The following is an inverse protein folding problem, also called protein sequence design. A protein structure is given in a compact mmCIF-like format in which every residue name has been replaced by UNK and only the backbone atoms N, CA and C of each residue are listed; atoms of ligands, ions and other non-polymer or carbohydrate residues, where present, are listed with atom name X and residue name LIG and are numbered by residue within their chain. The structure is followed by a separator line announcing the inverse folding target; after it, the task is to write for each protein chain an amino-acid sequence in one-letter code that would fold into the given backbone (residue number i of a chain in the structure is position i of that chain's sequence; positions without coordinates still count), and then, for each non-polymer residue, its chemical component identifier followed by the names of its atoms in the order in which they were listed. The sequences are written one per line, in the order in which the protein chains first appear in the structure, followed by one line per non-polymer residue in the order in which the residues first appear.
data_IF_975566598193
#
_entry.id   IF_975566598193
#
_cell.length_a   1.000
_cell.length_b   1.000
_cell.length_c   1.000
_cell.angle_alpha   90.00
_cell.angle_beta   90.00
_cell.angle_gamma   90.00
#
_symmetry.space_group_name_H-M   'P 1'
#
loop_
_entity.id
_entity.type
_entity.pdbx_description
1 polymer ?
#
# COMPACT_ATOMS: atom_id res chain seq x y z
N UNK A 1 -20.48 -40.24 -80.54
CA UNK A 1 -20.60 -40.38 -78.83
C UNK A 1 -19.31 -39.72 -78.29
N UNK A 2 -19.97 -38.85 -77.65
CA UNK A 2 -18.72 -38.12 -77.46
C UNK A 2 -19.42 -38.18 -75.61
N UNK A 3 -18.43 -38.55 -74.84
CA UNK A 3 -18.56 -38.75 -73.46
C UNK A 3 -17.84 -37.38 -72.82
N UNK A 4 -18.63 -36.44 -72.10
CA UNK A 4 -18.61 -35.43 -71.36
C UNK A 4 -17.88 -35.39 -70.16
N UNK A 5 -17.14 -35.27 -69.68
CA UNK A 5 -16.36 -35.58 -68.44
C UNK A 5 -16.81 -34.26 -67.43
N UNK A 6 -17.41 -34.26 -66.28
CA UNK A 6 -17.34 -33.36 -65.53
C UNK A 6 -17.08 -33.29 -64.62
N UNK A 7 -15.75 -32.53 -64.38
CA UNK A 7 -14.65 -32.19 -63.35
C UNK A 7 -15.60 -31.37 -61.70
N UNK A 8 -15.69 -31.82 -61.26
CA UNK A 8 -15.75 -31.02 -59.77
C UNK A 8 -15.02 -30.47 -59.31
N UNK A 9 -15.06 -29.09 -59.05
CA UNK A 9 -13.94 -28.39 -58.38
C UNK A 9 -14.05 -28.37 -56.65
N UNK A 10 -13.51 -29.07 -55.97
CA UNK A 10 -13.62 -29.17 -54.56
C UNK A 10 -12.79 -27.62 -54.20
N UNK A 11 -14.01 -26.77 -53.58
CA UNK A 11 -13.31 -25.23 -52.59
C UNK A 11 -13.09 -25.75 -51.37
N UNK A 12 -12.16 -26.04 -51.03
CA UNK A 12 -11.97 -26.35 -49.34
C UNK A 12 -11.57 -24.73 -49.10
N UNK A 13 -12.81 -25.02 -47.83
CA UNK A 13 -12.87 -23.10 -46.87
C UNK A 13 -12.11 -23.57 -46.15
N UNK A 14 -10.48 -23.24 -46.16
CA UNK A 14 -9.88 -22.67 -44.77
C UNK A 14 -10.11 -21.90 -43.65
N UNK A 15 -10.56 -21.62 -42.86
CA UNK A 15 -11.22 -21.60 -41.78
C UNK A 15 -10.37 -21.05 -41.01
N UNK A 16 -9.14 -20.02 -41.10
CA UNK A 16 -7.93 -19.06 -39.91
C UNK A 16 -8.85 -19.23 -38.49
N UNK A 17 -8.32 -19.59 -38.28
CA UNK A 17 -8.96 -19.39 -36.28
C UNK A 17 -7.92 -18.44 -36.01
N UNK A 18 -8.05 -17.23 -35.93
CA UNK A 18 -7.21 -16.31 -35.06
C UNK A 18 -7.11 -16.12 -34.04
N UNK A 19 -6.05 -16.51 -32.83
CA UNK A 19 -6.41 -16.60 -32.00
C UNK A 19 -5.90 -14.82 -31.46
N UNK A 20 -6.58 -14.02 -31.29
CA UNK A 20 -6.62 -12.85 -30.78
C UNK A 20 -5.70 -13.08 -29.40
N UNK A 21 -4.85 -13.18 -28.63
CA UNK A 21 -3.95 -13.41 -27.27
C UNK A 21 -3.73 -11.24 -27.19
N UNK A 22 -4.48 -11.50 -25.95
CA UNK A 22 -5.22 -10.06 -25.94
C UNK A 22 -3.83 -9.72 -24.97
N UNK A 23 -2.57 -8.94 -25.25
CA UNK A 23 -1.31 -8.85 -24.32
C UNK A 23 -2.37 -7.39 -23.54
N UNK A 24 -2.54 -7.98 -22.15
CA UNK A 24 -3.00 -6.65 -21.00
C UNK A 24 -1.58 -5.91 -20.90
N UNK A 25 -1.24 -4.89 -21.30
CA UNK A 25 -0.84 -4.22 -20.61
C UNK A 25 -0.79 -3.32 -19.81
N UNK A 26 -0.06 -3.59 -18.87
CA UNK A 26 -0.66 -2.91 -17.17
C UNK A 26 -0.25 -1.78 -18.05
N UNK A 27 -0.48 -0.54 -17.39
CA UNK A 27 -0.07 0.82 -17.11
C UNK A 27 0.84 1.24 -16.01
N UNK A 28 2.19 1.41 -16.10
CA UNK A 28 2.39 1.95 -15.07
C UNK A 28 2.40 2.34 -13.86
N UNK A 29 1.14 3.23 -14.55
CA UNK A 29 0.08 4.46 -13.97
C UNK A 29 -0.74 3.48 -12.93
N UNK A 30 -1.09 2.81 -12.72
CA UNK A 30 -1.72 1.75 -11.65
C UNK A 30 -1.05 1.08 -10.91
N UNK A 31 0.36 1.50 -10.57
CA UNK A 31 0.84 0.70 -9.85
C UNK A 31 1.80 1.07 -8.91
N UNK A 32 1.07 0.86 -7.25
CA UNK A 32 1.15 1.53 -6.18
C UNK A 32 2.72 0.59 -5.71
N UNK A 33 3.61 1.07 -4.92
CA UNK A 33 4.32 0.34 -4.55
C UNK A 33 5.36 0.80 -3.09
N UNK A 34 5.93 0.31 -1.89
CA UNK A 34 6.76 0.94 -1.16
C UNK A 34 6.13 -0.25 -0.01
N UNK A 35 6.93 1.03 1.40
CA UNK A 35 6.62 0.20 2.88
C UNK A 35 7.05 1.23 3.58
N UNK A 36 7.07 0.97 4.94
CA UNK A 36 7.20 2.03 5.94
C UNK A 36 8.59 1.81 6.51
N UNK A 37 9.00 2.32 7.70
CA UNK A 37 10.01 1.72 8.39
C UNK A 37 11.49 1.73 7.84
N UNK A 38 11.51 2.90 7.05
CA UNK A 38 12.45 2.92 5.74
C UNK A 38 14.45 3.67 6.73
N UNK A 39 14.81 4.24 6.70
CA UNK A 39 15.94 4.58 6.92
C UNK A 39 16.39 5.14 8.39
N UNK A 40 17.51 4.11 8.71
CA UNK A 40 18.52 4.34 9.76
C UNK A 40 19.83 5.21 9.42
N UNK A 41 20.17 6.13 9.32
CA UNK A 41 22.14 6.39 8.85
C UNK A 41 22.96 5.45 9.49
N UNK A 42 23.35 4.62 8.54
CA UNK A 42 24.36 3.49 8.93
C UNK A 42 23.58 1.47 8.34
N UNK A 43 22.27 1.90 8.08
CA UNK A 43 21.86 1.13 7.32
C UNK A 43 22.72 0.62 6.00
N UNK A 44 22.23 -0.45 5.49
CA UNK A 44 22.36 -0.87 4.61
C UNK A 44 20.88 -1.45 3.26
N UNK A 45 20.05 -1.45 4.14
CA UNK A 45 18.58 -1.93 3.49
C UNK A 45 17.63 -1.34 3.27
N UNK A 46 17.73 -0.15 3.55
CA UNK A 46 16.94 1.01 2.81
C UNK A 46 17.55 1.10 1.44
N UNK A 47 18.61 1.10 1.31
CA UNK A 47 19.52 0.89 -0.25
C UNK A 47 19.06 -0.25 -1.27
N UNK A 48 19.41 -1.17 -0.41
CA UNK A 48 18.83 -2.58 -1.05
C UNK A 48 17.24 -2.39 -1.45
N UNK A 49 16.29 -1.91 -0.27
CA UNK A 49 14.67 -1.84 -1.11
C UNK A 49 14.39 -0.41 -1.99
N UNK A 50 15.19 0.86 -2.03
CA UNK A 50 15.22 1.81 -2.73
C UNK A 50 15.42 1.01 -4.58
N UNK A 51 16.68 0.61 -4.34
CA UNK A 51 17.32 -0.47 -5.15
C UNK A 51 15.48 -1.43 -6.11
N UNK A 52 15.02 -1.87 -5.50
CA UNK A 52 13.91 -2.42 -5.79
C UNK A 52 12.91 -1.46 -6.58
N UNK A 53 12.79 -0.34 -5.97
CA UNK A 53 11.55 0.79 -6.57
C UNK A 53 12.71 1.42 -8.16
N UNK A 54 14.19 1.42 -8.35
CA UNK A 54 14.32 1.81 -9.35
C UNK A 54 13.59 1.09 -10.20
N UNK A 55 13.54 -0.11 -10.24
CA UNK A 55 13.11 -1.37 -11.58
C UNK A 55 11.18 -1.83 -11.27
N UNK A 56 10.86 -0.99 -10.32
CA UNK A 56 9.28 -1.10 -10.33
C UNK A 56 8.82 0.53 -10.34
N UNK A 57 8.27 0.73 -11.54
CA UNK A 57 7.13 1.86 -12.01
C UNK A 57 6.52 2.17 -11.30
N UNK A 58 5.78 3.61 -11.02
CA UNK A 58 4.03 3.50 -10.26
C UNK A 58 4.32 5.20 -9.31
N UNK A 59 3.49 5.24 -8.66
CA UNK A 59 3.62 6.11 -7.31
C UNK A 59 4.14 4.99 -6.27
N UNK A 60 5.00 5.73 -5.56
CA UNK A 60 5.73 5.20 -4.00
C UNK A 60 4.83 5.64 -2.93
N UNK A 61 4.51 4.89 -2.10
CA UNK A 61 3.65 5.10 -0.75
C UNK A 61 5.10 4.80 0.86
N UNK A 62 4.74 5.55 1.63
CA UNK A 62 5.38 5.21 2.68
C UNK A 62 4.24 4.94 3.84
N UNK A 63 4.85 4.19 4.82
CA UNK A 63 3.77 3.85 5.92
C UNK A 63 4.49 4.61 6.97
N UNK A 64 4.73 5.23 7.26
CA UNK A 64 5.69 6.20 8.73
C UNK A 64 7.06 5.66 8.11
N UNK A 65 7.26 6.57 9.43
CA UNK A 65 8.77 6.12 9.97
C UNK A 65 9.94 6.44 9.14
N UNK A 66 10.00 7.37 8.27
CA UNK A 66 10.62 8.08 6.75
C UNK A 66 12.27 7.92 7.31
N UNK A 67 12.77 8.73 8.35
CA UNK A 67 13.72 9.12 8.60
C UNK A 67 14.17 9.13 9.67
N UNK A 68 14.88 7.62 9.99
CA UNK A 68 15.10 7.60 11.74
C UNK A 68 16.69 8.44 12.68
N UNK A 69 17.06 8.41 13.29
CA UNK A 69 16.10 7.83 14.37
C UNK A 69 14.74 9.24 14.87
N UNK A 70 15.18 10.40 14.10
CA UNK A 70 13.95 11.39 15.21
C UNK A 70 13.25 12.38 13.84
N UNK A 71 13.01 11.51 12.75
CA UNK A 71 12.94 12.80 11.61
C UNK A 71 13.30 13.92 11.23
N UNK A 72 14.72 14.43 11.75
CA UNK A 72 15.19 15.72 11.52
C UNK A 72 15.66 15.84 10.36
N UNK A 73 15.34 17.06 9.45
CA UNK A 73 15.96 17.93 8.58
C UNK A 73 17.51 17.30 7.86
N UNK A 74 18.14 16.87 9.66
CA UNK A 74 19.95 16.12 8.41
C UNK A 74 19.52 14.59 8.32
N UNK A 75 18.59 13.79 9.69
CA UNK A 75 18.10 12.77 9.33
C UNK A 75 17.30 12.37 7.33
N UNK A 76 16.55 13.34 6.93
CA UNK A 76 16.03 13.06 5.69
C UNK A 76 17.52 13.52 5.12
N UNK A 77 18.03 14.59 5.08
CA UNK A 77 19.41 15.20 4.27
C UNK A 77 20.28 13.78 3.87
N UNK A 78 20.49 13.26 5.04
CA UNK A 78 22.02 12.57 5.00
C UNK A 78 21.59 11.03 4.58
N UNK A 79 20.16 10.49 5.38
CA UNK A 79 19.86 9.22 5.35
C UNK A 79 18.49 8.99 3.80
N UNK A 80 17.92 9.80 4.34
CA UNK A 80 16.43 9.11 3.01
C UNK A 80 16.65 9.38 1.97
N UNK A 81 17.47 10.95 1.58
CA UNK A 81 17.84 11.50 0.45
C UNK A 81 18.76 10.72 -0.59
N UNK A 82 19.85 10.13 -0.37
CA UNK A 82 20.76 9.20 -1.33
C UNK A 82 19.99 7.67 -1.58
N UNK A 83 18.75 7.45 -0.79
CA UNK A 83 18.32 6.00 -0.93
C UNK A 83 16.92 5.97 -1.76
N UNK A 84 16.20 6.50 -0.91
CA UNK A 84 14.31 6.58 -1.30
C UNK A 84 14.38 8.18 -1.64
N UNK A 85 14.73 9.07 -1.14
CA UNK A 85 14.56 10.40 -1.91
C UNK A 85 14.82 10.33 -3.58
N UNK A 86 15.46 9.48 -4.19
CA UNK A 86 15.73 9.66 -5.84
C UNK A 86 13.91 9.01 -6.24
N UNK A 87 13.53 8.90 -5.70
CA UNK A 87 11.89 8.87 -5.91
C UNK A 87 10.69 9.74 -5.26
N UNK A 88 11.43 10.20 -4.99
CA UNK A 88 10.82 11.50 -3.79
C UNK A 88 9.54 12.01 -5.11
N UNK A 89 9.92 11.99 -6.18
CA UNK A 89 8.85 12.74 -7.27
C UNK A 89 7.91 12.56 -7.68
N UNK A 90 7.52 11.14 -7.15
CA UNK A 90 6.41 9.99 -7.30
C UNK A 90 5.84 9.27 -5.97
N UNK A 91 6.30 9.91 -4.27
CA UNK A 91 6.21 9.64 -3.07
C UNK A 91 4.92 10.11 -2.78
N UNK A 92 3.89 9.70 -2.40
CA UNK A 92 2.97 10.14 -1.56
C UNK A 92 3.32 9.48 -0.33
N UNK A 93 3.85 9.88 1.03
CA UNK A 93 4.34 9.75 2.23
C UNK A 93 3.12 9.73 3.35
N UNK A 94 2.87 9.05 4.16
CA UNK A 94 2.62 9.11 5.13
C UNK A 94 3.81 9.17 6.68
N UNK A 95 3.31 10.02 7.83
CA UNK A 95 4.30 10.46 9.21
C UNK A 95 4.04 9.18 9.52
N UNK A 96 5.22 8.78 10.56
CA UNK A 96 5.40 7.76 11.69
C UNK A 96 5.82 8.57 12.80
N UNK A 97 5.84 8.09 13.87
CA UNK A 97 5.93 8.43 15.40
C UNK A 97 7.65 8.46 15.66
N UNK A 98 8.69 8.10 14.79
CA UNK A 98 9.58 8.99 14.67
C UNK A 98 9.91 10.03 14.15
N UNK A 99 8.99 10.75 12.89
CA UNK A 99 9.13 11.67 12.15
C UNK A 99 8.56 12.52 12.87
N UNK A 100 7.58 12.55 14.40
CA UNK A 100 7.24 13.27 15.29
C UNK A 100 7.52 13.66 16.52
N UNK A 101 9.21 12.49 16.44
CA UNK A 101 10.20 13.01 17.36
C UNK A 101 10.74 14.38 17.36
N UNK A 102 10.84 14.78 16.11
CA UNK A 102 10.89 16.41 15.96
C UNK A 102 9.74 16.93 16.28
N UNK A 103 9.08 18.42 17.12
CA UNK A 103 8.28 18.33 16.97
C UNK A 103 7.52 19.23 15.53
N UNK A 104 5.89 19.27 15.31
CA UNK A 104 5.20 19.04 14.36
C UNK A 104 5.41 17.99 12.92
N UNK A 105 6.26 17.27 13.83
CA UNK A 105 7.37 16.02 12.13
C UNK A 105 7.56 17.59 11.02
N UNK A 106 8.75 18.04 11.70
CA UNK A 106 9.12 19.88 10.84
C UNK A 106 9.93 19.05 9.81
N UNK A 107 10.76 18.16 10.01
CA UNK A 107 11.77 17.48 9.27
C UNK A 107 11.11 16.81 8.08
N UNK A 108 9.91 15.96 8.52
CA UNK A 108 9.07 15.55 7.35
C UNK A 108 8.33 16.31 6.38
N UNK A 109 7.88 17.35 7.22
CA UNK A 109 6.84 18.41 6.26
C UNK A 109 8.22 19.49 5.30
N UNK A 110 9.07 19.34 6.05
CA UNK A 110 10.43 20.11 5.24
C UNK A 110 10.38 19.44 3.64
N UNK A 111 10.72 18.04 4.25
CA UNK A 111 11.32 17.52 2.82
C UNK A 111 10.59 16.92 2.07
N UNK A 112 9.23 16.57 2.52
CA UNK A 112 7.93 16.24 1.83
C UNK A 112 7.26 17.33 1.28
N UNK A 113 7.35 18.45 1.39
CA UNK A 113 6.53 19.65 1.09
C UNK A 113 4.83 19.26 1.03
N UNK A 114 4.49 19.67 -0.63
CA UNK A 114 3.06 19.59 -0.67
C UNK A 114 3.13 18.14 -0.78
N UNK A 115 3.60 16.94 -1.23
CA UNK A 115 3.62 15.86 -0.93
C UNK A 115 3.14 14.86 0.16
N UNK A 116 3.14 15.60 1.28
CA UNK A 116 2.65 15.47 2.51
C UNK A 116 1.22 15.72 2.67
N UNK A 117 0.72 16.53 2.01
CA UNK A 117 -0.68 17.58 2.24
C UNK A 117 -0.38 18.90 2.88
N UNK A 118 -1.61 19.18 3.68
CA UNK A 118 -1.43 20.11 4.70
C UNK A 118 -0.54 20.37 5.59
N UNK A 119 0.81 21.25 5.82
CA UNK A 119 1.79 21.42 6.96
C UNK A 119 0.81 21.09 8.23
N UNK A 120 1.30 20.53 9.19
CA UNK A 120 0.69 20.10 10.35
C UNK A 120 -0.48 18.98 10.43
N UNK A 121 -0.82 18.76 9.60
CA UNK A 121 -1.76 17.61 8.89
C UNK A 121 -1.59 16.07 8.50
N UNK A 122 -0.26 15.54 7.92
CA UNK A 122 -0.20 14.90 7.26
C UNK A 122 -1.17 13.84 6.61
N UNK A 123 -2.11 14.35 6.77
CA UNK A 123 -3.51 13.32 5.55
C UNK A 123 -4.40 13.70 4.74
N UNK A 124 -3.97 12.99 3.22
CA UNK A 124 -5.00 14.14 1.93
C UNK A 124 -5.40 12.35 1.64
N UNK A 125 -6.29 12.68 0.58
CA UNK A 125 -5.96 11.60 -0.68
C UNK A 125 -5.37 11.92 -2.43
N UNK A 126 -5.68 10.93 -2.63
CA UNK A 126 -5.55 11.18 -4.49
C UNK A 126 -6.15 9.65 -5.60
N UNK A 127 -5.95 10.26 -6.46
CA UNK A 127 -6.48 8.64 -7.28
C UNK A 127 -5.23 7.91 -7.95
N UNK A 128 -5.04 6.52 -8.11
CA UNK A 128 -4.17 6.01 -9.15
C UNK A 128 -5.31 4.79 -9.88
N UNK A 129 -5.12 5.59 -10.81
CA UNK A 129 -5.94 5.02 -12.15
C UNK A 129 -7.93 5.11 -11.65
N UNK A 130 -8.14 3.94 -11.18
CA UNK A 130 -9.87 3.64 -11.26
C UNK A 130 -9.63 3.88 -9.75
N UNK A 131 -8.98 3.91 -8.74
CA UNK A 131 -8.29 3.27 -7.34
C UNK A 131 -8.83 4.97 -6.73
N UNK A 132 -9.20 5.17 -5.52
CA UNK A 132 -9.07 6.32 -4.58
C UNK A 132 -8.14 5.51 -2.83
N UNK A 133 -7.07 6.72 -3.23
CA UNK A 133 -6.18 6.14 -2.37
C UNK A 133 -5.86 7.29 -1.15
N UNK A 134 -5.97 6.85 0.18
CA UNK A 134 -6.32 7.31 1.04
C UNK A 134 -4.86 7.66 2.40
N UNK A 135 -4.03 8.84 2.57
CA UNK A 135 -2.91 8.88 3.26
C UNK A 135 -3.53 8.97 4.78
N UNK A 136 -3.20 8.79 5.85
CA UNK A 136 -3.80 9.43 6.85
C UNK A 136 -2.89 9.25 7.92
N UNK A 137 -2.77 10.02 9.05
CA UNK A 137 -1.94 10.40 9.83
C UNK A 137 -2.30 9.64 11.28
N UNK A 138 -1.78 8.60 11.83
CA UNK A 138 -2.26 7.74 13.14
C UNK A 138 -1.45 8.41 14.16
N UNK A 139 -0.59 9.40 14.51
CA UNK A 139 0.04 10.30 15.50
C UNK A 139 -1.14 11.13 15.94
N UNK A 140 -2.10 10.65 16.68
CA UNK A 140 -3.30 11.12 16.98
C UNK A 140 -3.15 12.29 17.77
N UNK A 141 -2.38 12.19 18.97
CA UNK A 141 -2.24 13.48 20.21
C UNK A 141 -1.84 14.70 18.93
N UNK A 142 -0.79 14.23 17.93
CA UNK A 142 -0.39 15.79 17.41
C UNK A 142 -1.06 16.49 16.69
N UNK A 143 -2.18 15.90 15.88
CA UNK A 143 -3.05 16.44 14.89
C UNK A 143 -4.40 16.75 15.09
N UNK A 144 -4.73 16.29 16.76
CA UNK A 144 -5.81 16.91 17.37
C UNK A 144 -6.88 15.46 17.35
N UNK A 145 -6.49 14.58 17.81
CA UNK A 145 -7.37 13.29 17.63
C UNK A 145 -7.35 12.51 16.20
N UNK A 146 -8.09 11.12 16.54
CA UNK A 146 -8.21 10.29 15.35
C UNK A 146 -9.65 9.74 15.85
N UNK A 147 -10.16 10.16 16.56
CA UNK A 147 -11.74 9.99 16.75
C UNK A 147 -12.55 10.44 15.67
N UNK A 148 -13.75 9.65 15.07
CA UNK A 148 -14.81 10.21 13.99
C UNK A 148 -15.11 11.74 14.12
N UNK A 149 -15.24 12.33 15.18
CA UNK A 149 -15.37 13.45 15.81
C UNK A 149 -14.44 14.89 15.56
N UNK A 150 -12.81 14.42 15.56
CA UNK A 150 -12.11 15.18 15.22
C UNK A 150 -11.43 15.51 13.77
N UNK A 151 -10.66 16.81 13.79
CA UNK A 151 -10.52 17.10 12.36
C UNK A 151 -10.39 16.12 10.86
N UNK A 152 -9.43 14.94 11.64
CA UNK A 152 -9.02 14.44 10.72
C UNK A 152 -10.07 13.60 10.10
N UNK A 153 -11.09 12.88 11.01
CA UNK A 153 -11.93 12.00 11.02
C UNK A 153 -12.90 12.40 10.41
N UNK A 154 -13.53 14.12 10.93
CA UNK A 154 -14.39 14.31 9.96
C UNK A 154 -13.86 15.31 8.55
N UNK A 155 -12.55 14.97 8.08
CA UNK A 155 -12.26 15.08 6.72
C UNK A 155 -12.62 13.51 5.94
N UNK A 156 -12.07 12.33 6.56
CA UNK A 156 -11.92 11.20 6.15
C UNK A 156 -13.64 11.18 5.53
N UNK A 157 -14.85 10.91 6.35
CA UNK A 157 -15.83 11.19 6.53
C UNK A 157 -16.46 12.25 5.39
N UNK A 158 -16.11 12.68 4.72
CA UNK A 158 -16.17 14.09 3.81
C UNK A 158 -15.72 13.36 2.91
N UNK A 159 -14.57 13.17 2.62
CA UNK A 159 -13.58 12.94 1.62
C UNK A 159 -14.36 11.30 0.55
N UNK A 160 -14.63 10.62 1.69
CA UNK A 160 -14.97 8.84 1.72
C UNK A 160 -16.89 9.26 0.68
N UNK A 161 -17.41 10.59 1.21
CA UNK A 161 -18.94 10.88 0.51
C UNK A 161 -18.66 11.66 -0.58
N UNK A 162 -17.56 11.97 -0.65
CA UNK A 162 -17.14 13.09 -2.08
C UNK A 162 -16.88 12.18 -2.84
N UNK A 163 -15.66 11.06 -2.88
CA UNK A 163 -15.06 10.08 -3.94
C UNK A 163 -15.53 8.78 -3.81
N UNK A 164 -17.07 8.39 -4.35
CA UNK A 164 -17.22 7.32 -4.07
C UNK A 164 -16.72 6.47 -5.43
N UNK A 165 -15.79 5.98 -4.90
CA UNK A 165 -14.80 4.30 -5.76
C UNK A 165 -15.19 3.45 -5.80
N UNK A 166 -15.00 2.49 -6.98
CA UNK A 166 -15.31 1.25 -6.54
C UNK A 166 -13.74 0.25 -5.99
N UNK A 167 -13.25 0.62 -5.36
CA UNK A 167 -11.65 0.48 -4.78
C UNK A 167 -11.44 1.13 -4.11
N UNK A 168 -10.96 1.30 -2.97
CA UNK A 168 -10.33 2.32 -2.07
C UNK A 168 -9.59 1.60 -1.06
N UNK A 169 -8.11 2.26 -1.17
CA UNK A 169 -7.01 1.92 -0.56
C UNK A 169 -6.87 3.23 0.53
N UNK A 170 -6.54 2.79 1.79
CA UNK A 170 -5.75 3.64 2.93
C UNK A 170 -4.79 2.97 3.40
N UNK A 171 -3.77 3.86 3.76
CA UNK A 171 -1.91 3.51 4.44
C UNK A 171 -1.90 4.79 5.54
N UNK A 172 -1.70 4.15 6.68
CA UNK A 172 -1.02 5.05 7.65
C UNK A 172 0.11 4.55 8.39
N UNK A 173 0.55 4.84 9.59
CA UNK A 173 1.80 4.18 10.03
C UNK A 173 1.25 3.01 10.87
N UNK A 174 0.94 3.16 12.23
CA UNK A 174 0.47 2.51 13.07
C UNK A 174 -0.78 1.35 12.93
N UNK A 175 -0.68 0.38 12.86
CA UNK A 175 -2.12 -0.48 12.60
C UNK A 175 -2.89 -1.06 13.74
N UNK A 176 -3.95 -1.25 12.62
CA UNK A 176 -5.35 -1.63 14.27
C UNK A 176 -4.63 -3.10 14.36
N UNK A 177 -4.49 -4.04 13.24
CA UNK A 177 -3.91 -5.47 14.18
C UNK A 177 -2.57 -5.68 13.89
N UNK A 178 -1.87 -6.33 14.96
CA UNK A 178 -0.45 -6.83 14.68
C UNK A 178 0.00 -7.81 15.09
N UNK A 179 0.29 -8.78 14.63
CA UNK A 179 1.18 -10.10 15.69
C UNK A 179 2.29 -9.34 15.63
N UNK A 180 3.00 -8.32 15.77
CA UNK A 180 4.24 -7.90 15.90
C UNK A 180 4.64 -7.61 17.56
N UNK A 181 5.73 -6.89 17.61
CA UNK A 181 6.07 -6.52 18.90
C UNK A 181 5.29 -5.72 19.73
N UNK A 182 5.21 -4.34 18.32
CA UNK A 182 4.38 -3.27 19.41
C UNK A 182 2.72 -3.33 19.37
N UNK A 183 2.32 -4.77 18.43
CA UNK A 183 0.85 -5.10 18.57
C UNK A 183 0.05 -3.80 17.92
N UNK A 184 -1.54 -3.94 18.01
CA UNK A 184 -2.31 -3.36 17.51
C UNK A 184 -2.99 -2.10 18.56
N UNK A 185 -2.71 -0.97 17.51
CA UNK A 185 -2.90 0.40 18.24
C UNK A 185 -4.44 0.70 18.00
N UNK A 186 -5.02 0.85 19.07
CA UNK A 186 -6.46 0.96 19.18
C UNK A 186 -7.27 2.29 19.16
N UNK A 187 -6.41 3.40 18.97
CA UNK A 187 -6.71 4.34 18.81
C UNK A 187 -6.77 5.06 17.23
N UNK A 188 -6.68 4.21 16.45
CA UNK A 188 -6.82 3.92 14.74
C UNK A 188 -8.33 3.45 14.39
N UNK A 189 -8.44 2.95 15.33
CA UNK A 189 -10.21 1.78 15.06
C UNK A 189 -11.15 3.10 14.50
N UNK A 190 -11.54 3.95 14.71
CA UNK A 190 -12.32 4.69 14.19
C UNK A 190 -11.83 5.22 12.76
N UNK A 191 -10.80 4.82 11.77
CA UNK A 191 -10.44 4.96 10.95
C UNK A 191 -10.89 3.97 10.11
N UNK A 192 -10.88 2.85 10.75
CA UNK A 192 -11.34 1.35 10.46
C UNK A 192 -12.48 1.48 10.28
N UNK A 193 -13.62 1.95 11.25
CA UNK A 193 -14.70 1.98 11.10
C UNK A 193 -15.48 3.06 9.66
N UNK A 194 -14.98 4.00 9.46
CA UNK A 194 -15.16 4.95 8.81
C UNK A 194 -14.82 3.98 7.15
N UNK A 195 -13.94 3.68 6.99
CA UNK A 195 -13.50 2.73 5.82
C UNK A 195 -14.51 1.78 5.34
N UNK A 196 -14.62 0.83 6.46
CA UNK A 196 -15.29 -0.30 6.32
C UNK A 196 -16.90 0.08 6.06
N UNK A 197 -17.39 0.94 7.00
CA UNK A 197 -18.37 1.55 6.56
C UNK A 197 -18.66 2.47 4.90
N UNK A 198 -17.30 2.43 4.15
CA UNK A 198 -17.17 3.00 2.83
C UNK A 198 -16.70 2.25 2.03
N UNK A 199 -17.01 0.98 2.51
CA UNK A 199 -16.81 -0.73 2.00
C UNK A 199 -15.33 -0.32 1.20
N UNK A 200 -14.26 0.65 1.84
CA UNK A 200 -13.06 0.12 1.80
C UNK A 200 -12.08 -1.29 1.92
N UNK A 201 -11.43 -1.54 0.26
CA UNK A 201 -10.79 -2.88 0.13
C UNK A 201 -9.68 -3.47 0.89
N UNK A 202 -8.86 -2.38 1.17
CA UNK A 202 -7.44 -2.51 1.50
C UNK A 202 -6.94 -1.49 2.70
N UNK A 203 -5.97 -2.11 3.75
CA UNK A 203 -5.32 -1.13 5.02
C UNK A 203 -3.77 -1.22 4.64
N UNK A 204 -3.07 -0.38 4.85
CA UNK A 204 -1.26 -0.64 4.74
C UNK A 204 -0.87 0.10 5.89
N UNK A 205 -0.14 -0.64 6.47
CA UNK A 205 0.42 -0.04 7.95
C UNK A 205 2.14 -0.39 7.85
N UNK A 206 2.45 0.40 8.77
CA UNK A 206 4.61 0.14 8.95
C UNK A 206 4.12 -0.30 10.47
N UNK A 207 4.75 0.68 10.99
CA UNK A 207 5.68 0.63 12.92
C UNK A 207 6.12 -0.79 13.24
N UNK A 208 5.48 -1.87 13.54
CA UNK A 208 5.79 -3.18 13.94
C UNK A 208 6.83 -3.72 12.36
N UNK A 209 8.25 -3.76 12.24
CA UNK A 209 9.43 -3.63 11.43
C UNK A 209 9.09 -5.93 10.94
N UNK A 210 7.49 -5.79 10.41
CA UNK A 210 7.85 -7.22 9.78
C UNK A 210 6.63 -6.79 8.35
N UNK A 211 6.85 -7.94 8.19
CA UNK A 211 5.45 -8.38 6.72
C UNK A 211 4.37 -8.99 7.27
N UNK A 212 3.31 -8.87 7.31
CA UNK A 212 2.46 -9.55 7.48
C UNK A 212 0.89 -8.98 7.05
N UNK A 213 0.30 -10.48 6.56
CA UNK A 213 -0.92 -10.04 5.47
C UNK A 213 -2.24 -10.49 6.19
N UNK A 214 -2.91 -10.06 6.01
CA UNK A 214 -4.60 -10.33 7.18
C UNK A 214 -5.67 -10.92 6.11
N UNK A 215 -6.29 -11.80 6.52
CA UNK A 215 -7.86 -12.22 5.74
C UNK A 215 -8.56 -11.15 5.94
N UNK A 216 -9.58 -10.61 5.11
CA UNK A 216 -10.58 -9.48 4.93
C UNK A 216 -11.19 -9.61 6.49
N UNK A 217 -11.23 -8.57 7.16
CA UNK A 217 -11.89 -8.63 8.30
C UNK A 217 -12.30 -7.02 8.80
N UNK A 218 -13.63 -7.44 9.61
CA UNK A 218 -13.74 -5.71 10.39
C UNK A 218 -13.23 -5.29 11.38
N UNK A 219 -13.69 -4.05 11.56
CA UNK A 219 -13.08 -3.30 12.79
C UNK A 219 -12.88 -3.83 13.96
N UNK A 220 -13.75 -4.96 13.98
CA UNK A 220 -13.77 -5.74 15.57
C UNK A 220 -12.38 -6.85 15.51
N UNK A 221 -11.68 -7.13 14.30
CA UNK A 221 -11.09 -8.31 14.34
C UNK A 221 -11.62 -9.58 13.94
N UNK A 222 -13.49 -9.70 13.48
CA UNK A 222 -13.37 -11.03 12.98
C UNK A 222 -13.93 -10.91 11.71
N UNK A 223 -13.69 -11.90 10.87
CA UNK A 223 -13.57 -12.35 10.05
C UNK A 223 -14.27 -11.93 8.56
N UNK A 224 -14.23 -11.65 7.49
CA UNK A 224 -15.59 -11.01 6.72
C UNK A 224 -15.32 -11.13 5.36
N UNK A 225 -14.80 -12.26 4.66
CA UNK A 225 -14.30 -12.30 3.64
C UNK A 225 -15.60 -11.82 2.36
N UNK A 226 -16.25 -11.42 2.62
CA UNK A 226 -18.06 -10.50 1.72
C UNK A 226 -17.32 -9.12 1.69
N UNK A 227 -17.05 -8.35 3.21
CA UNK A 227 -16.92 -6.92 2.95
C UNK A 227 -15.63 -6.34 3.60
N UNK A 228 -15.05 -7.25 4.68
CA UNK A 228 -14.04 -6.78 4.91
C UNK A 228 -12.89 -6.44 4.33
N UNK A 229 -12.28 -5.57 5.38
CA UNK A 229 -10.80 -5.14 5.07
C UNK A 229 -9.89 -5.85 5.08
N UNK A 230 -8.77 -5.75 3.63
CA UNK A 230 -7.42 -6.52 3.83
C UNK A 230 -6.24 -5.70 4.34
N UNK A 231 -5.50 -6.05 6.04
CA UNK A 231 -4.72 -5.21 6.20
C UNK A 231 -3.16 -5.88 5.68
N UNK A 232 -2.41 -4.93 5.16
CA UNK A 232 -1.11 -5.70 5.40
C UNK A 232 -0.16 -4.96 6.10
N UNK A 233 0.48 -5.29 7.08
CA UNK A 233 1.82 -4.24 7.69
C UNK A 233 2.93 -4.89 7.17
N UNK A 234 3.56 -3.76 6.42
CA UNK A 234 5.02 -3.59 5.39
C UNK A 234 5.58 -2.16 5.96
N UNK A 235 6.20 -3.08 7.40
CA UNK A 235 7.42 -2.34 8.23
C UNK A 235 8.68 -2.90 7.65
N UNK A 236 9.17 -2.96 6.12
CA UNK A 236 10.11 -3.55 6.05
C UNK A 236 10.79 -2.96 4.92
N UNK A 237 11.32 -1.35 5.29
CA UNK A 237 11.74 -0.50 4.27
C UNK A 237 13.41 -0.52 4.22
N UNK A 238 13.56 -0.89 6.03
CA UNK A 238 15.29 -1.16 5.92
C UNK A 238 15.51 -0.85 7.03
N UNK A 239 14.67 -0.48 8.04
CA UNK A 239 15.00 -0.47 9.47
C UNK A 239 15.14 -2.17 10.65
N UNK A 240 15.80 -1.91 11.26
CA UNK A 240 15.99 -3.52 11.79
C UNK A 240 14.58 -4.23 12.09
N UNK A 241 14.57 -5.21 11.97
CA UNK A 241 13.38 -6.16 11.53
C UNK A 241 12.87 -6.74 12.97
N UNK A 242 11.84 -6.76 13.68
CA UNK A 242 11.04 -7.59 14.94
C UNK A 242 10.79 -8.79 14.74
N UNK A 243 10.84 -8.92 16.38
CA UNK A 243 10.12 -10.33 16.52
C UNK A 243 8.40 -10.57 16.25
N UNK A 244 7.90 -11.26 16.01
CA UNK A 244 6.06 -11.67 16.89
C UNK A 244 5.86 -11.92 17.85
N UNK A 245 5.17 -11.71 18.28
CA UNK A 245 4.18 -12.04 19.10
C UNK A 245 3.47 -13.58 18.85
N UNK A 246 2.75 -13.86 20.05
CA UNK A 246 1.33 -14.68 19.89
C UNK A 246 0.52 -14.29 17.97
N UNK A 247 -0.08 -15.17 17.36
CA UNK A 247 -0.25 -14.68 16.10
C UNK A 247 -1.77 -13.60 16.54
N UNK A 248 -1.80 -13.23 15.50
CA UNK A 248 -3.42 -12.55 15.61
C UNK A 248 -4.31 -13.13 15.18
N UNK A 249 -5.80 -13.18 15.33
CA UNK A 249 -6.67 -13.58 14.40
C UNK A 249 -6.76 -13.11 12.91
N UNK A 250 -6.97 -14.18 12.30
CA UNK A 250 -7.06 -13.76 10.69
C UNK A 250 -5.30 -13.28 9.97
N UNK A 251 -4.63 -13.52 10.96
CA UNK A 251 -2.98 -13.12 10.46
C UNK A 251 -2.67 -14.53 9.74
N UNK A 252 -2.62 -14.22 8.02
CA UNK A 252 -2.33 -15.44 6.93
C UNK A 252 -1.08 -15.52 6.65
N UNK A 253 -0.24 -14.33 6.72
CA UNK A 253 1.06 -14.89 5.90
C UNK A 253 2.05 -13.88 7.18
N UNK A 254 3.00 -14.30 7.63
CA UNK A 254 4.34 -13.53 8.56
C UNK A 254 5.71 -13.49 8.27
N UNK A 255 6.29 -12.45 8.08
CA UNK A 255 7.88 -12.77 7.34
C UNK A 255 8.63 -11.85 8.66
N UNK A 256 9.78 -11.97 9.37
CA UNK A 256 10.51 -10.86 9.96
C UNK A 256 11.94 -11.08 9.72
N UNK A 257 12.27 -11.91 8.60
CA UNK A 257 13.59 -12.05 8.43
C UNK A 257 14.23 -11.72 7.30
N UNK A 258 13.41 -10.86 6.18
CA UNK A 258 13.00 -10.27 4.74
C UNK A 258 13.04 -8.76 4.52
N UNK A 259 13.54 -7.87 4.36
CA UNK A 259 13.15 -6.97 3.68
C UNK A 259 12.66 -6.79 2.53
N UNK A 260 12.29 -6.13 2.13
CA UNK A 260 11.13 -5.77 0.84
C UNK A 260 10.10 -4.78 0.68
N UNK A 261 9.69 -4.66 -0.46
CA UNK A 261 8.56 -3.89 -0.61
C UNK A 261 7.36 -4.35 -0.88
N UNK A 262 6.15 -3.97 -0.58
CA UNK A 262 5.37 -4.23 -1.15
C UNK A 262 4.30 -3.73 -2.43
N UNK A 263 4.10 -4.21 -3.29
CA UNK A 263 3.97 -4.13 -4.61
C UNK A 263 2.10 -4.23 -4.92
N UNK A 264 1.49 -3.52 -5.14
CA UNK A 264 -0.08 -3.62 -5.79
C UNK A 264 -0.09 -3.01 -6.93
N UNK A 265 -0.95 -4.09 -8.09
CA UNK A 265 -0.87 -3.49 -9.17
C UNK A 265 -2.45 -3.16 -9.25
N UNK A 266 -3.20 -1.96 -9.61
CA UNK A 266 -4.77 -1.61 -9.76
C UNK A 266 -4.86 -1.84 -10.85
N UNK A 267 -6.38 -2.78 -10.48
CA UNK A 267 -7.14 -2.85 -12.02
C UNK A 267 -8.74 -2.01 -11.48
N UNK A 268 -9.24 -1.74 -12.03
CA UNK A 268 -10.74 -1.31 -12.17
C UNK A 268 -11.84 -2.03 -11.19
N UNK A 269 -11.59 -3.00 -10.78
CA UNK A 269 -12.48 -3.76 -10.24
C UNK A 269 -11.70 -5.13 -9.24
N UNK A 270 -10.95 -4.65 -9.36
CA UNK A 270 -9.96 -5.99 -8.45
C UNK A 270 -8.36 -5.22 -7.91
N UNK A 271 -7.38 -5.88 -7.45
CA UNK A 271 -6.39 -5.67 -7.18
C UNK A 271 -5.01 -6.80 -6.73
N UNK A 272 -3.97 -6.78 -7.66
CA UNK A 272 -3.33 -7.73 -6.85
C UNK A 272 -1.57 -7.73 -6.34
N UNK A 273 -1.22 -8.55 -5.70
CA UNK A 273 -0.30 -7.78 -4.46
C UNK A 273 0.74 -9.14 -4.37
N UNK A 274 2.49 -8.53 -4.34
CA UNK A 274 3.06 -9.05 -4.42
C UNK A 274 4.12 -8.21 -3.40
N UNK A 275 4.50 -8.69 -2.31
CA UNK A 275 6.03 -8.91 -1.49
C UNK A 275 7.65 -9.27 -2.37
N UNK A 276 7.75 -7.69 -2.39
CA UNK A 276 9.38 -7.85 -4.02
C UNK A 276 10.34 -7.92 -2.50
N UNK A 277 10.99 -9.27 -2.26
CA UNK A 277 12.08 -8.82 -1.48
C UNK A 277 13.30 -8.62 -2.06
N UNK A 278 14.20 -8.09 -0.75
CA UNK A 278 15.43 -7.45 -1.55
C UNK A 278 16.62 -8.71 -1.91
N UNK A 279 17.55 -8.10 -3.11
CA UNK A 279 18.04 -9.40 -3.27
C UNK A 279 18.52 -10.87 -2.90
N UNK A 280 18.92 -11.72 -3.69
CA UNK A 280 19.23 -12.56 -2.64
C UNK A 280 18.54 -13.46 -1.52
N UNK A 281 17.17 -12.79 -1.11
CA UNK A 281 16.50 -13.16 -0.27
C UNK A 281 15.25 -13.60 -1.30
N UNK A 282 14.27 -15.13 -0.72
CA UNK A 282 13.66 -15.96 -1.44
C UNK A 282 12.06 -15.67 -0.78
N UNK A 283 11.58 -14.95 0.30
CA UNK A 283 10.14 -15.30 0.77
C UNK A 283 9.73 -14.38 -0.13
N UNK A 284 8.49 -14.46 -0.72
CA UNK A 284 7.43 -13.75 -1.22
C UNK A 284 6.18 -14.10 -0.70
N UNK A 285 5.05 -13.05 -0.51
CA UNK A 285 3.43 -13.57 -0.64
C UNK A 285 2.81 -12.69 -2.12
N UNK A 286 2.01 -13.53 -2.53
CA UNK A 286 1.16 -12.62 -4.12
C UNK A 286 -0.12 -13.46 -3.76
N UNK A 287 -0.89 -12.59 -4.78
CA UNK A 287 -2.39 -13.36 -4.62
C UNK A 287 -2.89 -12.22 -5.50
N UNK A 288 -4.54 -12.45 -5.37
CA UNK A 288 -5.27 -11.32 -6.30
C UNK A 288 -6.81 -10.94 -5.72
N UNK A 289 -7.39 -9.89 -5.31
CA UNK A 289 -8.49 -10.05 -4.91
C UNK A 289 -9.51 -9.01 -5.58
N UNK A 290 -10.78 -9.42 -5.80
CA UNK A 290 -11.62 -8.57 -6.82
C UNK A 290 -12.04 -7.45 -5.32
N UNK A 291 -12.23 -6.15 -5.66
CA UNK A 291 -12.88 -5.09 -4.53
C UNK A 291 -14.12 -5.65 -3.97
N UNK A 292 -14.54 -5.28 -2.72
CA UNK A 292 -15.91 -4.79 -2.58
C UNK A 292 -16.74 -4.14 -3.08
N UNK A 293 -17.68 -4.47 -4.20
CA UNK A 293 -18.59 -3.92 -4.43
C UNK A 293 -20.02 -2.86 -3.97
N UNK A 294 -19.88 -1.26 -4.00
CA UNK A 294 -20.77 -0.41 -3.47
C UNK A 294 -22.19 -1.86 -3.24
N UNK A 295 -22.65 -1.53 -1.94
CA UNK A 295 -24.20 -1.93 -2.11
C UNK A 295 -24.86 -1.22 -2.87
N UNK A 296 -25.43 -1.13 -4.14
CA UNK A 296 -26.37 -0.46 -5.01
C UNK A 296 -27.58 -0.32 -4.35
#
# INVERSE_FOLDING_TARGET
MERSSKRFLKIGILVAIVFIVGIIVVSSANVLVGAGDITGCGSQKDEETATLLDNIPGTVFTTGDNAYPDGTDENFADCYDPTWGRHKARTRPSPGNHDYHISNAAGYFNYFGSAAGEIGKGYYSYDVGDWHIIALNSECSDIGGCEISSPQGQWLQADLAANPSTCTLAYWHKPLFSSGTHGGTTSVQPFWELLYEAEADVVLNGHDHTYERFAPQDPTGIADPGRGIREFVVGTGGAGLYSFGSPEPNSEVRNNTVHGVLKLTLHPTSYDWEFVPIAGQTFTDSGSAACVSPAR
#
